data_IF_402337052528
#
_entry.id   IF_402337052528
#
_cell.length_a   1.000
_cell.length_b   1.000
_cell.length_c   1.000
_cell.angle_alpha   90.00
_cell.angle_beta   90.00
_cell.angle_gamma   90.00
#
_symmetry.space_group_name_H-M   'P 1'
#
loop_
_entity.id
_entity.type
_entity.pdbx_description
1 polymer ?
#
# COMPACT_ATOMS: atom_id res chain seq x y z
N UNK A 1 -10.64 18.19 3.84
CA UNK A 1 -11.76 18.20 2.86
C UNK A 1 -12.55 16.24 2.57
N UNK A 2 -11.35 15.92 3.31
CA UNK A 2 -11.92 14.21 3.17
C UNK A 2 -12.44 13.81 4.65
N UNK A 3 -13.48 13.28 4.98
CA UNK A 3 -13.62 13.52 6.03
C UNK A 3 -14.56 11.94 5.71
N UNK A 4 -14.60 11.38 6.78
CA UNK A 4 -15.09 10.01 7.32
C UNK A 4 -16.08 10.05 8.49
N UNK A 5 -17.16 9.17 8.60
CA UNK A 5 -17.70 9.19 10.15
C UNK A 5 -16.92 8.50 11.02
N UNK A 6 -16.28 7.63 10.67
CA UNK A 6 -15.08 6.98 11.79
C UNK A 6 -13.97 7.22 11.68
N UNK A 7 -13.38 7.16 13.10
CA UNK A 7 -12.08 7.37 13.63
C UNK A 7 -11.12 6.05 12.97
N UNK A 8 -10.65 6.69 12.41
CA UNK A 8 -8.98 5.88 11.62
C UNK A 8 -8.02 5.97 11.76
N UNK A 9 -8.00 7.10 12.74
CA UNK A 9 -6.77 6.81 13.55
C UNK A 9 -6.58 6.06 14.75
N UNK A 10 -5.27 5.35 14.30
CA UNK A 10 -4.84 4.54 15.85
C UNK A 10 -5.12 5.16 17.09
N UNK A 11 -5.12 6.56 17.52
CA UNK A 11 -5.82 6.79 18.75
C UNK A 11 -6.94 6.89 18.75
N UNK A 12 -7.78 6.50 17.84
CA UNK A 12 -9.48 6.07 17.87
C UNK A 12 -9.61 5.06 18.88
N UNK A 13 -8.36 4.15 18.63
CA UNK A 13 -8.88 2.80 19.00
C UNK A 13 -8.80 3.40 21.16
N UNK A 14 -8.30 3.78 21.65
CA UNK A 14 -7.87 4.59 23.02
C UNK A 14 -9.40 4.78 23.57
N UNK A 15 -10.06 5.99 22.63
CA UNK A 15 -11.14 6.36 23.04
C UNK A 15 -12.74 5.50 23.00
N UNK A 16 -12.26 4.78 21.61
CA UNK A 16 -13.37 3.78 21.27
C UNK A 16 -13.14 2.56 22.30
N UNK A 17 -12.05 1.97 23.12
CA UNK A 17 -12.53 0.86 23.66
C UNK A 17 -12.36 1.64 25.70
N UNK A 18 -12.28 3.03 25.36
CA UNK A 18 -12.11 3.25 26.96
C UNK A 18 -10.76 2.94 27.60
N UNK A 19 -9.71 2.59 26.79
CA UNK A 19 -8.11 1.91 27.15
C UNK A 19 -7.32 3.48 27.31
N UNK A 20 -6.17 2.68 28.12
CA UNK A 20 -5.43 3.90 28.11
C UNK A 20 -4.42 3.60 26.96
N UNK A 21 -3.87 4.30 25.86
CA UNK A 21 -2.61 4.28 25.11
C UNK A 21 -1.74 3.43 25.31
N UNK A 22 -1.15 3.20 26.65
CA UNK A 22 0.23 2.53 26.81
C UNK A 22 -0.27 1.20 26.79
N UNK A 23 -1.70 0.75 26.56
CA UNK A 23 -1.99 -1.06 26.54
C UNK A 23 -2.17 -1.05 24.65
N UNK A 24 -1.81 -0.12 23.95
CA UNK A 24 -1.72 -0.52 22.58
C UNK A 24 0.15 -0.90 22.45
N UNK A 25 0.72 -1.95 22.17
CA UNK A 25 2.24 -2.09 22.05
C UNK A 25 2.74 -1.97 20.88
N UNK A 26 1.52 -2.50 19.52
CA UNK A 26 2.21 -2.53 18.16
C UNK A 26 0.62 -1.96 17.29
N UNK A 27 1.07 -1.48 16.42
CA UNK A 27 0.26 -1.03 15.36
C UNK A 27 0.74 -1.28 14.14
N UNK A 28 -0.04 -1.94 12.81
CA UNK A 28 0.43 -2.59 11.98
C UNK A 28 -0.27 -1.52 10.98
N UNK A 29 0.46 -0.84 10.62
CA UNK A 29 0.11 -0.46 9.27
C UNK A 29 -0.63 -0.89 8.09
N UNK A 30 -1.62 -1.13 7.57
CA UNK A 30 -1.85 -1.71 6.50
C UNK A 30 -1.80 -1.01 5.33
N UNK A 31 -0.90 -1.53 3.76
CA UNK A 31 -0.81 -0.60 2.37
C UNK A 31 -0.60 -1.44 1.52
N UNK A 32 -1.56 -1.26 0.68
CA UNK A 32 -1.35 -1.86 -0.74
C UNK A 32 -0.05 -1.83 -1.15
N UNK A 33 0.60 -2.39 -2.03
CA UNK A 33 1.97 -2.50 -2.97
C UNK A 33 1.97 -0.92 -3.78
N UNK A 34 0.33 -0.36 -4.55
CA UNK A 34 0.18 0.52 -4.94
C UNK A 34 -1.03 0.99 -4.28
N UNK A 35 -1.27 2.16 -4.86
CA UNK A 35 -2.80 2.95 -4.51
C UNK A 35 -4.06 3.10 -4.81
N UNK A 36 -5.57 3.13 -4.22
CA UNK A 36 -6.32 3.00 -4.46
C UNK A 36 -7.10 4.29 -3.56
N UNK A 37 -8.26 4.45 -4.29
CA UNK A 37 -9.60 5.69 -3.69
C UNK A 37 -10.82 5.29 -3.98
N UNK A 38 -11.84 5.38 -3.31
CA UNK A 38 -13.28 5.32 -3.65
C UNK A 38 -13.53 6.67 -3.70
N UNK A 39 -15.14 7.12 -4.57
CA UNK A 39 -15.30 8.32 -4.17
C UNK A 39 -14.49 9.59 -5.41
N UNK A 40 -14.62 10.64 -4.91
CA UNK A 40 -14.35 11.99 -5.76
C UNK A 40 -12.72 12.83 -5.21
N UNK A 41 -12.66 13.69 -5.47
CA UNK A 41 -11.33 14.44 -4.79
C UNK A 41 -10.11 13.89 -5.72
N UNK A 42 -9.02 14.96 -5.33
CA UNK A 42 -8.02 14.87 -5.61
C UNK A 42 -7.13 13.55 -5.46
N UNK A 43 -6.77 13.07 -6.07
CA UNK A 43 -5.31 11.60 -6.26
C UNK A 43 -4.60 11.85 -7.00
N UNK A 44 -3.58 12.36 -6.76
CA UNK A 44 -2.35 13.03 -7.05
C UNK A 44 -1.29 11.91 -7.92
N UNK A 45 -1.55 10.51 -7.76
CA UNK A 45 -0.75 9.53 -8.16
C UNK A 45 -1.81 8.59 -9.45
N UNK A 46 -3.37 9.08 -9.53
CA UNK A 46 -4.05 8.36 -10.22
C UNK A 46 -3.66 8.13 -11.69
N UNK A 47 -3.85 6.94 -11.87
CA UNK A 47 -3.56 6.54 -13.45
C UNK A 47 -4.09 6.37 -14.44
N UNK A 48 -4.50 7.30 -15.44
CA UNK A 48 -5.45 6.41 -16.42
C UNK A 48 -4.93 5.74 -17.83
N UNK A 49 -4.23 5.47 -18.12
CA UNK A 49 -3.77 4.51 -18.82
C UNK A 49 -3.64 2.83 -18.70
N UNK A 50 -3.14 2.12 -18.93
CA UNK A 50 -3.40 1.09 -19.40
C UNK A 50 -2.84 -0.02 -18.17
N UNK A 51 -1.64 1.37 -17.35
CA UNK A 51 -1.20 0.46 -15.82
C UNK A 51 -2.42 0.32 -14.96
N UNK A 52 -3.18 1.74 -14.87
CA UNK A 52 -4.37 2.16 -13.99
C UNK A 52 -5.22 1.06 -14.36
N UNK A 53 -5.73 0.74 -15.67
CA UNK A 53 -6.89 -0.68 -16.22
C UNK A 53 -6.19 -1.59 -15.51
N UNK A 54 -4.74 -2.48 -15.60
CA UNK A 54 -4.35 -3.47 -15.25
C UNK A 54 -4.39 -3.58 -13.91
N UNK A 55 -4.17 -2.63 -12.86
CA UNK A 55 -4.20 -2.44 -11.70
C UNK A 55 -5.63 -2.98 -10.94
N UNK A 56 -6.55 -2.08 -11.86
CA UNK A 56 -7.91 -2.29 -11.39
C UNK A 56 -8.51 -3.70 -11.59
N UNK A 57 -7.97 -3.94 -13.36
CA UNK A 57 -8.32 -5.32 -13.36
C UNK A 57 -7.82 -6.25 -12.44
N UNK A 58 -6.11 -6.53 -11.74
CA UNK A 58 -5.77 -7.54 -11.06
C UNK A 58 -5.91 -7.61 -9.75
N UNK A 59 -5.98 -6.22 -9.30
CA UNK A 59 -6.26 -5.95 -7.64
C UNK A 59 -8.07 -6.34 -8.03
N UNK A 60 -8.46 -6.55 -8.76
CA UNK A 60 -9.78 -6.92 -8.55
C UNK A 60 -10.87 -5.48 -7.78
N UNK A 61 -10.08 -4.25 -8.37
CA UNK A 61 -10.56 -3.09 -7.51
C UNK A 61 -12.00 -2.37 -7.79
N UNK A 62 -12.58 -3.36 -7.45
CA UNK A 62 -14.63 -2.90 -7.01
C UNK A 62 -14.87 -3.10 -5.74
N UNK A 63 -15.48 -1.94 -5.59
CA UNK A 63 -16.86 -2.11 -4.31
C UNK A 63 -16.98 -3.23 -4.27
N UNK A 64 -16.95 -4.23 -2.98
CA UNK A 64 -17.85 -5.55 -2.88
C UNK A 64 -18.90 -5.56 -2.84
N UNK A 65 -19.68 -4.42 -2.43
CA UNK A 65 -21.18 -4.50 -2.31
C UNK A 65 -21.94 -3.86 -3.73
N UNK A 66 -21.57 -2.85 -4.22
CA UNK A 66 -22.11 -1.60 -5.14
C UNK A 66 -21.42 -2.28 -6.32
N UNK A 67 -20.09 -2.83 -6.60
CA UNK A 67 -19.25 -2.88 -8.05
C UNK A 67 -18.91 -1.88 -8.35
N UNK A 68 -19.20 -1.10 -7.89
CA UNK A 68 -18.22 0.58 -8.31
C UNK A 68 -16.57 0.35 -8.42
N UNK A 69 -16.34 0.55 -9.47
CA UNK A 69 -14.85 0.91 -9.96
C UNK A 69 -14.00 1.49 -8.51
N UNK A 70 -13.07 1.44 -8.18
CA UNK A 70 -12.01 2.30 -7.76
C UNK A 70 -10.85 2.48 -8.30
N UNK A 71 -10.83 4.10 -8.10
CA UNK A 71 -9.44 4.68 -8.67
C UNK A 71 -8.35 3.59 -7.94
N UNK A 72 -7.41 3.76 -9.34
CA UNK A 72 -5.82 3.46 -8.63
C UNK A 72 -4.58 4.28 -9.56
N UNK A 73 -3.87 4.24 -8.41
CA UNK A 73 -2.38 5.02 -8.86
C UNK A 73 -1.51 3.93 -8.03
N UNK A 74 -0.51 4.69 -9.27
CA UNK A 74 1.17 4.42 -8.10
C UNK A 74 1.03 4.93 -6.93
N UNK A 75 2.01 3.91 -5.84
CA UNK A 75 2.41 3.55 -4.61
C UNK A 75 2.87 5.40 -4.25
N UNK A 76 1.78 6.23 -3.33
CA UNK A 76 2.36 7.46 -2.74
C UNK A 76 3.08 7.34 -1.38
N UNK A 77 4.33 7.44 -1.34
CA UNK A 77 5.50 7.14 0.24
C UNK A 77 5.19 8.57 0.43
N UNK A 78 4.88 9.88 0.02
CA UNK A 78 4.87 11.10 0.75
C UNK A 78 3.46 11.06 1.92
N UNK A 79 2.29 10.10 1.22
CA UNK A 79 1.14 10.52 1.77
C UNK A 79 1.56 9.06 2.65
N UNK A 80 1.99 7.88 2.43
CA UNK A 80 2.25 6.59 3.44
C UNK A 80 3.04 7.25 4.41
N UNK A 81 4.19 8.15 4.55
CA UNK A 81 4.31 8.56 5.62
C UNK A 81 3.92 9.32 6.60
N UNK A 82 3.25 10.34 5.81
CA UNK A 82 2.44 10.72 7.10
C UNK A 82 1.52 10.33 7.77
N UNK A 83 0.51 8.81 6.90
CA UNK A 83 -0.60 8.41 7.75
C UNK A 83 0.46 7.36 8.45
N UNK A 84 2.25 6.77 8.89
CA UNK A 84 2.52 6.21 9.46
C UNK A 84 2.62 7.06 10.64
N UNK A 85 3.53 8.40 10.58
CA UNK A 85 3.63 9.39 11.73
C UNK A 85 2.58 9.45 12.53
N UNK A 86 1.37 10.18 11.87
CA UNK A 86 0.06 10.24 12.61
C UNK A 86 -0.42 9.37 13.49
N UNK A 87 -0.18 8.16 13.01
CA UNK A 87 -0.81 6.70 13.13
C UNK A 87 0.17 6.00 14.46
N UNK A 88 1.53 6.91 14.34
CA UNK A 88 2.69 5.92 15.11
C UNK A 88 2.31 4.31 14.48
N UNK A 89 2.36 4.30 13.24
CA UNK A 89 2.64 2.69 13.14
C UNK A 89 4.38 2.24 13.08
N UNK A 90 4.37 0.93 13.85
CA UNK A 90 5.48 0.55 14.54
C UNK A 90 6.01 -0.54 13.34
N UNK A 91 4.97 -1.18 12.34
CA UNK A 91 5.57 -2.04 11.53
C UNK A 91 4.43 -2.11 10.08
N UNK A 92 4.62 -1.99 8.91
CA UNK A 92 3.72 -2.27 7.90
C UNK A 92 3.67 -3.59 7.57
N UNK A 93 2.29 -4.08 7.09
CA UNK A 93 1.88 -4.95 6.39
C UNK A 93 1.82 -4.44 4.22
N UNK A 94 2.79 -4.98 3.77
CA UNK A 94 1.88 -4.97 2.46
C UNK A 94 1.41 -5.68 1.97
N UNK A 95 0.55 -5.11 1.06
CA UNK A 95 -0.62 -6.27 0.47
C UNK A 95 -0.53 -6.04 -1.05
N UNK A 96 -1.35 -6.90 -1.61
CA UNK A 96 -1.54 -7.24 -3.01
C UNK A 96 0.36 -7.13 -3.72
N UNK A 97 1.26 -7.59 -3.80
CA UNK A 97 2.40 -7.75 -4.46
C UNK A 97 2.34 -8.08 -5.59
N UNK A 98 1.48 -9.14 -5.83
CA UNK A 98 1.25 -9.65 -6.87
C UNK A 98 0.31 -9.19 -7.89
N UNK A 99 -0.51 -8.37 -7.63
CA UNK A 99 -0.60 -7.47 -8.35
C UNK A 99 0.33 -6.50 -9.41
N UNK A 100 1.33 -5.92 -9.10
CA UNK A 100 2.06 -5.60 -9.44
C UNK A 100 3.20 -6.63 -10.39
N UNK A 101 3.23 -8.04 -10.66
CA UNK A 101 3.56 -9.11 -11.07
C UNK A 101 3.69 -8.50 -12.80
N UNK A 102 4.47 -9.00 -13.29
CA UNK A 102 4.51 -8.68 -14.63
C UNK A 102 4.82 -7.55 -15.43
N UNK A 103 4.90 -6.24 -14.54
CA UNK A 103 4.62 -5.12 -14.68
C UNK A 103 6.20 -4.80 -15.23
N UNK A 104 6.59 -4.08 -16.57
CA UNK A 104 8.06 -3.61 -16.91
C UNK A 104 8.81 -2.54 -15.77
N UNK A 105 8.10 -1.84 -15.26
CA UNK A 105 8.31 -0.20 -15.33
C UNK A 105 7.38 0.03 -13.86
N UNK A 106 7.87 0.54 -12.93
CA UNK A 106 6.58 0.65 -11.24
C UNK A 106 7.37 1.50 -11.17
N UNK A 107 6.41 2.93 -10.81
CA UNK A 107 6.82 3.99 -10.09
C UNK A 107 6.24 4.14 -8.76
N UNK A 108 7.01 5.11 -8.20
CA UNK A 108 6.62 5.12 -6.39
C UNK A 108 6.94 6.71 -6.66
N UNK A 109 5.63 7.39 -5.88
CA UNK A 109 5.81 8.76 -5.47
C UNK A 109 6.42 9.03 -4.34
N UNK A 110 7.67 9.78 -4.50
CA UNK A 110 9.02 10.20 -3.00
C UNK A 110 8.65 11.81 -3.03
N UNK A 111 8.05 12.79 -3.82
CA UNK A 111 7.53 14.03 -3.66
C UNK A 111 6.37 14.69 -4.15
N UNK A 112 6.00 15.79 -4.12
CA UNK A 112 5.17 16.97 -4.78
C UNK A 112 5.62 18.13 -5.63
N UNK A 113 5.98 18.39 -6.99
CA UNK A 113 6.51 19.27 -7.27
C UNK A 113 5.03 20.15 -7.87
N UNK A 114 4.71 21.62 -7.27
CA UNK A 114 3.53 22.10 -8.19
C UNK A 114 2.65 20.93 -7.82
N UNK A 115 2.09 20.93 -6.69
CA UNK A 115 0.81 19.62 -6.98
C UNK A 115 0.93 18.70 -7.85
N UNK A 116 2.33 18.36 -8.67
CA UNK A 116 2.64 17.09 -9.50
C UNK A 116 3.35 16.16 -8.36
N UNK A 117 3.26 14.99 -8.62
CA UNK A 117 4.12 13.77 -8.21
C UNK A 117 5.06 13.55 -8.62
N UNK A 118 6.41 13.80 -8.19
CA UNK A 118 7.36 13.47 -8.41
C UNK A 118 7.70 12.43 -8.43
N UNK A 119 8.25 10.92 -9.56
CA UNK A 119 8.34 9.89 -9.16
C UNK A 119 9.80 9.14 -9.34
N UNK A 120 9.83 8.17 -8.85
CA UNK A 120 11.12 7.28 -8.72
C UNK A 120 10.49 6.16 -9.56
N UNK A 121 11.20 5.52 -10.51
CA UNK A 121 11.33 4.67 -11.04
C UNK A 121 11.86 3.14 -11.18
N UNK A 122 11.12 1.89 -10.77
CA UNK A 122 11.33 0.68 -10.63
C UNK A 122 11.84 -0.38 -11.63
N UNK A 123 12.76 -0.86 -11.91
CA UNK A 123 12.27 -2.16 -12.70
C UNK A 123 11.18 -3.00 -12.08
N UNK A 124 10.78 -3.23 -13.10
CA UNK A 124 9.51 -4.96 -12.71
C UNK A 124 10.51 -6.02 -12.37
N UNK A 125 9.79 -6.82 -12.11
CA UNK A 125 10.07 -8.26 -11.63
C UNK A 125 9.64 -9.55 -12.52
N UNK A 126 9.21 -9.23 -13.77
CA UNK A 126 8.62 -9.99 -14.61
C UNK A 126 8.23 -11.28 -14.60
N UNK A 127 7.71 -11.60 -12.79
CA UNK A 127 7.73 -13.21 -12.57
C UNK A 127 6.26 -13.26 -11.56
N UNK A 128 5.78 -14.37 -11.65
CA UNK A 128 4.67 -13.95 -10.34
C UNK A 128 5.31 -14.16 -9.27
N UNK A 129 5.36 -13.64 -7.90
CA UNK A 129 5.23 -13.41 -6.57
C UNK A 129 4.10 -14.04 -5.81
N UNK A 130 2.80 -14.68 -6.67
CA UNK A 130 1.69 -15.46 -6.46
C UNK A 130 2.09 -15.98 -5.45
N UNK A 131 2.10 -16.77 -4.11
CA UNK A 131 1.89 -17.68 -3.39
C UNK A 131 3.10 -18.13 -2.48
N UNK A 132 3.78 -17.04 -2.69
CA UNK A 132 5.64 -17.03 -2.19
C UNK A 132 5.12 -16.86 -0.50
N UNK A 133 5.81 -17.50 -0.15
CA UNK A 133 5.72 -17.61 1.82
C UNK A 133 7.00 -17.05 2.53
N UNK A 134 7.82 -17.11 1.40
CA UNK A 134 9.45 -17.19 1.98
C UNK A 134 10.06 -15.50 1.83
N UNK A 135 10.38 -14.73 1.90
CA UNK A 135 11.00 -13.32 1.55
C UNK A 135 11.96 -13.44 1.01
N UNK A 136 12.66 -14.84 0.89
CA UNK A 136 14.35 -15.00 0.26
C UNK A 136 14.18 -15.30 -1.22
N UNK A 137 12.96 -15.71 -1.17
CA UNK A 137 11.98 -16.49 -2.51
C UNK A 137 11.73 -15.36 -3.45
N UNK A 138 11.39 -14.60 -2.96
CA UNK A 138 11.07 -13.10 -3.77
C UNK A 138 12.19 -12.73 -5.31
N UNK A 139 11.58 -12.63 -6.37
CA UNK A 139 12.00 -12.08 -6.97
C UNK A 139 12.76 -10.71 -6.42
N UNK A 140 14.42 -10.51 -7.37
CA UNK A 140 15.41 -9.65 -6.47
C UNK A 140 14.72 -8.37 -6.55
N UNK A 141 13.81 -7.74 -7.88
CA UNK A 141 13.47 -6.62 -7.89
C UNK A 141 12.04 -6.04 -7.20
N UNK A 142 12.10 -6.79 -6.98
CA UNK A 142 10.71 -7.25 -5.95
C UNK A 142 11.03 -6.83 -4.11
N UNK A 143 12.23 -7.14 -3.57
CA UNK A 143 13.23 -6.92 -2.73
C UNK A 143 13.56 -5.72 -2.79
N UNK A 144 14.27 -4.65 -3.72
CA UNK A 144 14.27 -3.59 -4.26
C UNK A 144 13.70 -2.58 -3.86
N UNK A 145 12.27 -3.42 -4.32
CA UNK A 145 10.95 -2.52 -4.46
C UNK A 145 10.64 -2.47 -3.09
N UNK A 146 10.59 -3.41 -2.13
CA UNK A 146 10.05 -3.49 -0.70
C UNK A 146 11.04 -2.55 0.30
N UNK A 147 12.45 -2.86 -0.15
CA UNK A 147 13.37 -2.64 0.32
C UNK A 147 13.37 -0.77 0.46
N UNK A 148 12.99 -0.05 -0.68
CA UNK A 148 12.98 1.26 -0.21
C UNK A 148 11.89 1.70 -0.04
N UNK A 149 10.94 0.96 -0.18
CA UNK A 149 9.64 1.52 0.92
C UNK A 149 10.29 1.64 2.11
N UNK A 150 10.51 0.41 2.90
CA UNK A 150 10.76 0.47 4.45
C UNK A 150 12.23 1.22 4.45
N UNK A 151 12.92 1.66 4.02
CA UNK A 151 14.01 3.03 3.90
C UNK A 151 13.52 4.55 3.79
N UNK A 152 12.31 4.45 3.13
CA UNK A 152 11.71 5.91 2.64
C UNK A 152 10.72 6.10 3.68
N UNK A 153 9.86 5.48 4.36
CA UNK A 153 8.98 5.84 5.47
C UNK A 153 9.27 5.40 6.81
N UNK A 154 10.79 4.54 6.97
CA UNK A 154 11.50 4.19 8.24
C UNK A 154 10.23 3.11 8.90
N UNK A 155 9.88 2.16 8.34
CA UNK A 155 9.12 1.20 9.15
C UNK A 155 9.38 -0.09 8.11
N UNK A 156 9.46 -1.56 9.07
CA UNK A 156 9.66 -2.33 8.66
C UNK A 156 8.57 -3.03 7.82
N UNK A 157 8.39 -3.72 6.68
CA UNK A 157 7.13 -4.57 6.35
C UNK A 157 7.27 -5.67 6.80
N UNK A 158 6.66 -5.74 8.28
CA UNK A 158 6.89 -7.46 9.00
C UNK A 158 5.85 -8.21 8.19
N UNK A 159 4.56 -7.92 7.63
CA UNK A 159 3.82 -8.54 6.80
C UNK A 159 3.86 -8.20 5.42
N UNK A 160 3.95 -9.22 4.65
CA UNK A 160 4.02 -8.97 3.04
C UNK A 160 2.88 -9.86 2.53
N UNK A 161 1.55 -9.55 1.82
CA UNK A 161 0.65 -10.49 1.09
C UNK A 161 1.24 -10.79 -0.29
N UNK A 162 1.39 -12.01 -0.86
CA UNK A 162 1.30 -12.15 -2.19
C UNK A 162 0.28 -12.82 -2.83
N UNK A 163 -1.11 -12.78 -2.34
CA UNK A 163 -1.76 -12.80 -3.00
C UNK A 163 -3.20 -13.08 -1.97
N UNK A 164 -4.52 -13.61 -2.42
CA UNK A 164 -5.69 -13.21 -1.54
C UNK A 164 -6.13 -14.35 -0.63
N UNK A 165 -5.45 -15.68 -0.89
CA UNK A 165 -5.16 -16.28 0.52
C UNK A 165 -4.71 -16.27 1.55
N UNK A 166 -5.20 -17.10 3.28
CA UNK A 166 -4.46 -16.28 4.15
C UNK A 166 -3.09 -17.21 4.34
N UNK A 167 -2.82 -18.20 3.45
CA UNK A 167 -1.40 -18.62 3.59
C UNK A 167 -0.83 -18.04 2.41
N UNK A 168 -1.27 -17.12 1.77
CA UNK A 168 -0.34 -16.42 0.51
C UNK A 168 0.37 -15.27 1.42
N UNK A 169 1.23 -15.48 2.43
CA UNK A 169 1.76 -14.21 3.58
C UNK A 169 2.93 -14.66 3.98
N UNK A 170 3.78 -13.54 3.79
CA UNK A 170 5.22 -14.01 4.13
C UNK A 170 4.98 -12.97 5.60
N UNK A 171 6.11 -13.74 6.48
CA UNK A 171 5.93 -12.72 7.83
C UNK A 171 7.52 -12.73 8.00
N UNK A 172 8.11 -11.18 8.77
CA UNK A 172 9.44 -11.34 8.46
C UNK A 172 9.53 -10.44 10.26
#
# INVERSE_FOLDING_TARGET
PYVTSSSTTAGGVSTGLGIGPKYIDKIIGISKAYTTRVGEGPFITELFDDNGKMLAERGNEFGATTGRPRRCGWLDLVALKKAIFTNSVTDLCITKLDVLDEMKKINVCIDYENDLPVYKEFEGWLSSTEGITEYDSLPENAKIYIKYIEDFVKSKASIISTGPSRDQTILR
#
